data_IF_112475011867
#
_entry.id   IF_112475011867
#
_cell.length_a   1.000
_cell.length_b   1.000
_cell.length_c   1.000
_cell.angle_alpha   90.00
_cell.angle_beta   90.00
_cell.angle_gamma   90.00
#
_symmetry.space_group_name_H-M   'P 1'
#
loop_
_entity.id
_entity.type
_entity.pdbx_description
1 polymer ?
#
# COMPACT_ATOMS: atom_id res chain seq x y z
N UNK A 1 -29.83 -21.83 -20.94
CA UNK A 1 -28.44 -21.70 -20.45
C UNK A 1 -27.70 -21.30 -19.35
N UNK A 2 -27.39 -21.58 -18.69
CA UNK A 2 -26.81 -21.38 -17.42
C UNK A 2 -24.73 -21.49 -17.30
N UNK A 3 -24.76 -19.92 -17.14
CA UNK A 3 -23.01 -19.78 -17.20
C UNK A 3 -22.31 -19.52 -15.90
N UNK A 4 -22.11 -20.79 -15.55
CA UNK A 4 -21.11 -20.93 -14.11
C UNK A 4 -19.68 -20.03 -14.39
N UNK A 5 -19.64 -19.27 -13.34
CA UNK A 5 -18.92 -18.24 -13.15
C UNK A 5 -18.05 -19.01 -11.95
N UNK A 6 -17.14 -19.80 -12.53
CA UNK A 6 -16.08 -20.45 -11.57
C UNK A 6 -14.97 -19.25 -11.04
N UNK A 7 -14.56 -19.49 -9.98
CA UNK A 7 -13.78 -17.89 -9.26
C UNK A 7 -12.24 -18.66 -9.38
N UNK A 8 -11.73 -17.67 -9.61
CA UNK A 8 -10.27 -18.11 -10.07
C UNK A 8 -9.92 -18.44 -8.11
N UNK A 9 -8.89 -19.63 -7.87
CA UNK A 9 -7.94 -20.11 -6.74
C UNK A 9 -7.27 -19.56 -6.55
N UNK A 10 -7.34 -18.80 -5.65
CA UNK A 10 -5.94 -18.03 -4.49
C UNK A 10 -4.69 -19.14 -4.66
N UNK A 11 -3.93 -18.27 -5.78
CA UNK A 11 -2.54 -18.98 -5.74
C UNK A 11 -1.81 -19.45 -4.28
N UNK A 12 -1.04 -20.28 -3.92
CA UNK A 12 -0.43 -20.59 -2.66
C UNK A 12 0.42 -19.38 -2.36
N UNK A 13 1.00 -19.21 -0.79
CA UNK A 13 1.70 -18.04 -1.03
C UNK A 13 2.92 -18.56 -1.38
N UNK A 14 4.40 -17.84 -2.10
CA UNK A 14 5.89 -18.47 -2.53
C UNK A 14 6.46 -18.76 -0.92
N UNK A 15 7.01 -20.02 -1.11
CA UNK A 15 8.19 -19.63 0.34
C UNK A 15 9.41 -19.23 -0.54
N UNK A 16 10.09 -18.53 0.71
CA UNK A 16 11.05 -17.41 0.44
C UNK A 16 12.06 -17.74 1.11
N UNK A 17 13.47 -18.40 0.12
CA UNK A 17 14.28 -18.56 1.00
C UNK A 17 14.98 -17.04 1.53
N UNK A 18 15.92 -16.78 2.58
CA UNK A 18 17.04 -16.36 2.98
C UNK A 18 17.46 -15.37 2.13
N UNK A 19 17.00 -14.17 1.89
CA UNK A 19 17.76 -12.95 1.33
C UNK A 19 17.70 -11.64 2.22
N UNK A 20 18.92 -10.98 2.62
CA UNK A 20 18.87 -10.27 4.07
C UNK A 20 19.16 -8.77 2.25
N UNK A 21 18.68 -7.71 2.57
CA UNK A 21 18.72 -6.99 1.97
C UNK A 21 18.29 -5.71 2.78
N UNK A 22 19.12 -5.11 3.70
CA UNK A 22 18.94 -3.72 4.15
C UNK A 22 20.05 -2.67 3.30
N UNK A 23 19.66 -1.60 3.60
CA UNK A 23 19.87 -0.35 2.68
C UNK A 23 21.56 0.47 2.87
N UNK A 24 22.27 0.12 2.03
CA UNK A 24 23.61 0.28 2.53
C UNK A 24 23.89 1.99 1.49
N UNK A 25 23.92 2.95 2.27
CA UNK A 25 24.92 4.17 1.61
C UNK A 25 25.06 4.97 2.77
N UNK A 26 26.54 5.24 3.19
CA UNK A 26 27.14 6.16 4.56
C UNK A 26 27.14 6.30 5.30
N UNK A 27 28.08 5.95 6.40
CA UNK A 27 28.94 5.76 7.05
C UNK A 27 28.15 5.94 8.57
N UNK A 28 26.80 5.81 8.78
CA UNK A 28 25.80 6.20 10.18
C UNK A 28 25.19 4.56 10.62
N UNK A 29 25.09 4.60 11.42
CA UNK A 29 24.34 3.70 12.74
C UNK A 29 23.32 2.88 11.60
N UNK A 30 23.84 1.61 11.68
CA UNK A 30 22.52 1.06 10.95
C UNK A 30 21.67 0.41 12.23
N UNK A 31 20.30 0.69 12.25
CA UNK A 31 19.60 0.43 13.22
C UNK A 31 19.14 -1.24 13.07
N UNK A 32 19.28 -1.72 14.44
CA UNK A 32 19.17 -3.21 14.45
C UNK A 32 17.77 -3.62 14.18
N UNK A 33 17.83 -4.92 13.90
CA UNK A 33 16.11 -5.34 13.56
C UNK A 33 15.63 -5.46 14.61
N UNK A 34 16.52 -5.57 16.09
CA UNK A 34 15.42 -5.76 17.87
C UNK A 34 15.38 -3.91 17.67
N UNK A 35 16.09 -2.76 17.42
CA UNK A 35 15.32 -1.82 17.29
C UNK A 35 13.83 -1.14 16.75
N UNK A 36 13.63 -1.05 15.38
CA UNK A 36 12.85 -1.51 15.05
C UNK A 36 11.45 -2.20 15.31
N UNK A 37 11.75 -3.08 15.78
CA UNK A 37 10.79 -3.62 16.21
C UNK A 37 10.13 -3.21 17.32
N UNK A 38 10.94 -2.32 18.49
CA UNK A 38 10.61 -1.93 20.19
C UNK A 38 10.11 -0.30 19.49
N UNK A 39 10.56 -0.21 18.45
CA UNK A 39 9.79 1.20 18.11
C UNK A 39 8.39 1.19 17.20
N UNK A 40 8.06 0.41 16.83
CA UNK A 40 6.80 -0.02 16.38
C UNK A 40 6.25 0.20 17.20
N UNK A 41 6.55 -0.80 18.25
CA UNK A 41 6.54 -0.98 19.52
C UNK A 41 5.37 0.39 20.63
N UNK A 42 6.31 1.43 20.45
CA UNK A 42 6.47 2.17 21.18
C UNK A 42 5.33 3.32 20.27
N UNK A 43 5.32 3.11 19.13
CA UNK A 43 4.67 4.10 18.33
C UNK A 43 3.34 3.68 18.17
N UNK A 44 2.45 2.23 17.96
CA UNK A 44 1.40 2.29 17.80
C UNK A 44 0.80 1.67 19.51
N UNK A 45 1.45 1.12 20.44
CA UNK A 45 1.37 0.60 21.45
C UNK A 45 1.44 -0.69 21.73
N UNK A 46 1.38 -1.08 23.04
CA UNK A 46 1.13 -2.64 22.58
C UNK A 46 0.32 -3.26 22.32
N UNK A 47 -0.90 -3.15 22.59
CA UNK A 47 -2.57 -3.91 22.20
C UNK A 47 -2.49 -3.79 20.65
N UNK A 48 -2.44 -2.45 19.80
CA UNK A 48 -2.03 -2.26 18.45
C UNK A 48 -1.04 -3.05 17.54
N UNK A 49 0.40 -2.98 18.43
CA UNK A 49 1.02 -4.03 18.31
C UNK A 49 0.92 -5.79 17.92
N UNK A 50 0.13 -6.28 19.49
CA UNK A 50 -0.13 -7.66 19.30
C UNK A 50 -1.20 -7.81 17.97
N UNK A 51 -1.72 -7.24 17.78
CA UNK A 51 -3.31 -7.55 16.99
C UNK A 51 -2.39 -7.21 15.42
N UNK A 52 -1.86 -6.21 15.12
CA UNK A 52 -1.06 -6.03 14.17
C UNK A 52 0.29 -6.86 13.60
N UNK A 53 0.75 -7.77 14.36
CA UNK A 53 1.16 -9.49 14.24
C UNK A 53 0.92 -10.35 13.96
N UNK A 54 -0.96 -10.74 14.44
CA UNK A 54 -1.65 -11.11 14.22
C UNK A 54 -2.06 -11.00 12.45
N UNK A 55 -2.55 -9.75 12.26
CA UNK A 55 -2.98 -9.19 10.48
C UNK A 55 -1.99 -9.44 9.75
N UNK A 56 -0.82 -8.84 10.20
CA UNK A 56 0.72 -9.43 8.93
C UNK A 56 0.63 -11.27 8.84
N UNK A 57 1.06 -12.04 10.25
CA UNK A 57 0.80 -13.09 10.08
C UNK A 57 0.08 -14.37 9.14
N UNK A 58 -1.95 -13.64 9.56
CA UNK A 58 -2.72 -14.06 8.33
C UNK A 58 -2.44 -13.26 7.31
N UNK A 59 -1.58 -12.95 6.50
CA UNK A 59 -1.91 -11.77 5.19
C UNK A 59 -2.72 -11.03 4.81
N UNK A 60 -3.05 -10.16 5.94
CA UNK A 60 -4.04 -9.24 5.83
C UNK A 60 -3.57 -8.33 4.84
N UNK A 61 -2.31 -7.93 5.04
CA UNK A 61 -1.55 -7.02 4.05
C UNK A 61 -1.38 -7.27 2.84
N UNK A 62 -1.82 -5.97 1.63
CA UNK A 62 -2.43 -6.34 0.33
C UNK A 62 -1.33 -5.25 -0.41
N UNK A 63 -0.61 -6.11 -1.47
CA UNK A 63 -0.08 -4.77 -2.31
C UNK A 63 0.88 -3.75 -1.56
N UNK A 64 1.55 -4.18 -1.22
CA UNK A 64 2.43 -3.52 -0.66
C UNK A 64 3.80 -2.98 -0.92
N UNK A 65 4.19 -1.56 -1.32
CA UNK A 65 4.57 -0.59 -1.79
C UNK A 65 5.60 0.11 -1.51
N UNK A 66 6.77 0.59 -2.25
CA UNK A 66 7.35 2.07 -1.58
C UNK A 66 7.23 2.52 -2.40
N UNK A 67 7.46 3.50 -1.87
CA UNK A 67 7.95 5.12 -3.26
C UNK A 67 8.98 6.00 -2.45
N UNK A 68 10.16 6.05 -2.47
CA UNK A 68 11.07 6.21 -1.58
C UNK A 68 10.93 6.23 -0.21
N UNK A 69 10.96 6.63 0.29
CA UNK A 69 10.46 6.37 2.26
C UNK A 69 9.59 6.44 2.25
N UNK A 70 8.18 6.12 1.70
CA UNK A 70 6.80 5.99 2.01
C UNK A 70 6.16 4.34 1.53
N UNK A 71 6.05 4.19 2.97
CA UNK A 71 5.39 2.60 2.48
C UNK A 71 3.83 2.95 2.35
N UNK A 72 3.55 1.94 1.48
CA UNK A 72 1.76 2.04 1.21
C UNK A 72 1.93 0.77 1.10
N UNK A 73 0.50 0.28 1.72
CA UNK A 73 -0.27 -0.87 1.67
C UNK A 73 -1.97 -0.95 1.57
N UNK A 74 -2.44 -1.83 1.28
CA UNK A 74 -3.83 -2.30 2.06
C UNK A 74 -3.83 -3.14 3.00
N UNK A 75 -4.59 -2.42 3.98
CA UNK A 75 -4.61 -3.70 4.88
C UNK A 75 -6.36 -4.21 5.08
N UNK A 76 -6.75 -5.29 5.46
CA UNK A 76 -7.84 -5.97 5.26
C UNK A 76 -8.34 -5.79 6.98
N UNK A 77 -9.29 -5.01 7.58
CA UNK A 77 -9.96 -4.88 8.63
C UNK A 77 -11.11 -6.04 8.30
N UNK A 78 -11.96 -5.13 9.69
CA UNK A 78 -13.45 -5.89 9.66
C UNK A 78 -14.60 -5.42 8.05
N UNK A 79 -14.00 -4.04 7.67
CA UNK A 79 -14.94 -3.29 6.73
C UNK A 79 -14.52 -3.86 5.42
N UNK A 80 -15.64 -4.00 4.57
CA UNK A 80 -15.70 -5.12 3.06
C UNK A 80 -14.65 -4.15 2.68
N UNK A 81 -14.07 -2.92 2.11
CA UNK A 81 -12.96 -2.78 1.29
C UNK A 81 -11.91 -3.01 2.76
N UNK A 82 -10.34 -3.49 2.22
CA UNK A 82 -9.21 -2.85 2.95
C UNK A 82 -9.04 -1.72 2.98
N UNK A 83 -8.36 -1.04 4.24
CA UNK A 83 -8.08 0.32 4.67
C UNK A 83 -6.43 0.82 4.06
N UNK A 84 -6.43 1.87 3.50
CA UNK A 84 -5.38 2.05 3.14
C UNK A 84 -4.35 2.79 3.94
N UNK A 85 -3.48 2.17 4.44
CA UNK A 85 -2.30 2.80 5.00
C UNK A 85 -0.84 3.37 4.19
N UNK A 86 -0.24 4.15 5.00
CA UNK A 86 1.01 5.15 4.69
C UNK A 86 1.58 5.15 5.62
N UNK A 87 2.98 4.73 5.67
CA UNK A 87 3.72 5.05 6.83
C UNK A 87 5.34 6.16 6.13
N UNK A 88 5.44 7.10 6.59
CA UNK A 88 6.70 7.77 5.73
C UNK A 88 7.67 7.48 7.00
N UNK A 89 9.32 6.90 6.32
CA UNK A 89 10.17 6.91 7.36
C UNK A 89 10.87 7.71 7.00
N UNK A 90 11.99 7.98 8.57
CA UNK A 90 13.25 8.72 8.11
C UNK A 90 14.09 8.27 7.34
N UNK A 91 15.80 9.36 7.72
CA UNK A 91 16.80 8.56 6.27
C UNK A 91 17.36 7.55 7.34
N UNK A 92 17.17 7.63 8.80
CA UNK A 92 17.66 6.96 9.53
C UNK A 92 17.10 5.57 9.67
N UNK A 93 16.17 5.88 8.83
CA UNK A 93 14.74 4.65 8.88
C UNK A 93 13.62 4.52 9.84
N UNK A 94 13.49 5.72 10.83
CA UNK A 94 12.54 6.18 11.88
C UNK A 94 11.41 6.08 11.69
N UNK A 95 9.91 6.29 12.40
CA UNK A 95 8.99 6.40 11.92
C UNK A 95 8.73 7.81 11.90
N UNK A 96 8.57 8.56 11.38
CA UNK A 96 8.23 10.28 10.87
C UNK A 96 7.00 10.15 11.41
N UNK A 97 6.16 9.53 10.39
CA UNK A 97 4.39 9.45 10.19
C UNK A 97 3.97 8.26 9.56
N UNK A 98 2.73 8.03 10.27
CA UNK A 98 1.96 7.45 9.42
C UNK A 98 0.32 7.25 9.60
N UNK A 99 -0.44 7.17 8.52
CA UNK A 99 -2.03 7.22 8.64
C UNK A 99 -2.29 5.86 8.21
N UNK A 100 -3.28 5.83 8.48
CA UNK A 100 -4.57 4.70 7.84
C UNK A 100 -6.00 5.10 7.89
N UNK A 101 -6.58 4.86 6.72
CA UNK A 101 -8.13 5.33 6.32
C UNK A 101 -9.11 4.40 7.62
N UNK A 102 -8.76 3.90 8.32
CA UNK A 102 -9.39 2.90 9.42
C UNK A 102 -10.33 3.99 10.56
N UNK A 103 -11.43 4.00 11.34
CA UNK A 103 -11.58 4.62 11.97
C UNK A 103 -11.37 5.64 12.91
N UNK A 104 -9.91 4.50 13.24
CA UNK A 104 -9.03 5.10 14.98
C UNK A 104 -7.75 5.32 14.22
N UNK A 105 -7.39 5.54 12.59
CA UNK A 105 -5.80 5.37 12.02
C UNK A 105 -6.00 6.57 11.42
N UNK A 106 -6.20 8.12 11.94
CA UNK A 106 -5.67 9.19 11.51
C UNK A 106 -4.51 9.77 11.61
N UNK A 107 -4.31 9.11 13.26
CA UNK A 107 -2.94 9.12 14.34
C UNK A 107 -1.71 8.37 13.96
N UNK A 108 -2.14 7.17 13.04
CA UNK A 108 -1.40 6.15 12.57
C UNK A 108 -1.17 5.11 13.89
N UNK A 109 -1.49 5.36 14.95
CA UNK A 109 -1.57 4.54 15.84
C UNK A 109 -2.16 3.20 16.04
N UNK A 110 -2.64 2.36 15.25
CA UNK A 110 -3.79 1.23 14.74
C UNK A 110 -3.13 -0.29 14.48
N UNK A 111 -3.84 -0.69 14.39
CA UNK A 111 -3.90 -2.47 14.08
C UNK A 111 -2.97 -2.49 12.52
N UNK A 112 -3.58 -1.91 11.65
CA UNK A 112 -3.23 -1.99 10.02
C UNK A 112 -1.64 -1.12 10.26
N UNK A 113 -1.74 -0.38 10.35
CA UNK A 113 -0.29 0.39 10.80
C UNK A 113 0.82 -0.31 11.40
N UNK A 114 0.75 -1.21 12.58
CA UNK A 114 1.39 -1.92 13.39
C UNK A 114 1.43 -3.32 12.06
N UNK A 115 0.59 -3.98 11.22
CA UNK A 115 0.72 -5.03 10.49
C UNK A 115 1.61 -4.56 9.36
N UNK A 116 1.39 -2.99 8.73
CA UNK A 116 2.36 -3.21 7.73
C UNK A 116 3.96 -2.82 7.92
N UNK A 117 3.87 -2.20 9.22
CA UNK A 117 5.62 -1.89 9.44
C UNK A 117 5.90 -3.36 10.14
N UNK A 118 5.19 -3.81 10.54
CA UNK A 118 5.89 -5.71 10.89
C UNK A 118 6.34 -6.14 9.81
N UNK A 119 5.22 -6.19 8.86
CA UNK A 119 5.36 -6.65 7.66
C UNK A 119 7.11 -6.09 6.61
N UNK A 120 6.90 -4.87 6.61
CA UNK A 120 8.04 -4.06 6.17
C UNK A 120 9.43 -4.77 7.19
N UNK A 121 8.96 -4.96 8.56
CA UNK A 121 10.41 -5.17 9.20
C UNK A 121 10.92 -6.67 8.87
N UNK A 122 9.90 -7.45 8.83
CA UNK A 122 10.95 -9.02 8.54
C UNK A 122 11.02 -9.18 7.02
N UNK A 123 9.86 -8.87 6.09
CA UNK A 123 9.66 -8.96 4.81
C UNK A 123 10.22 -7.85 3.44
N UNK A 124 11.14 -6.93 4.30
CA UNK A 124 11.41 -5.45 3.43
C UNK A 124 11.35 -5.87 1.50
N UNK A 125 11.87 -6.74 1.00
CA UNK A 125 11.62 -6.98 -0.08
C UNK A 125 10.24 -7.10 -0.67
N UNK A 126 8.91 -7.88 0.30
CA UNK A 126 7.53 -7.91 -0.07
C UNK A 126 7.80 -6.17 -0.82
N UNK A 127 7.91 -5.00 -0.66
CA UNK A 127 7.54 -3.53 -0.59
C UNK A 127 8.24 -3.08 -1.62
N UNK A 128 8.38 -3.65 -2.87
CA UNK A 128 8.98 -3.36 -4.39
C UNK A 128 8.65 -1.68 -4.33
N UNK A 129 9.54 -1.29 -5.06
CA UNK A 129 9.78 0.24 -5.85
C UNK A 129 8.52 -0.09 -6.60
N UNK A 130 7.69 0.88 -6.55
CA UNK A 130 6.56 0.96 -7.66
C UNK A 130 6.68 2.12 -8.30
N UNK A 131 6.82 2.30 -9.40
CA UNK A 131 6.57 3.37 -10.45
C UNK A 131 5.22 4.23 -10.17
N UNK A 132 5.39 5.72 -10.57
CA UNK A 132 4.66 6.36 -9.97
C UNK A 132 3.33 5.74 -11.03
N UNK A 133 1.63 5.96 -10.16
CA UNK A 133 0.77 5.55 -11.25
C UNK A 133 1.11 6.56 -12.59
N UNK A 134 1.23 7.56 -12.55
CA UNK A 134 1.62 8.68 -14.12
C UNK A 134 2.19 8.03 -14.89
N UNK A 135 3.40 7.25 -14.44
CA UNK A 135 4.50 6.83 -15.24
C UNK A 135 4.10 5.50 -15.70
N UNK A 136 3.05 4.80 -15.10
CA UNK A 136 2.69 3.09 -15.02
C UNK A 136 1.53 3.42 -16.34
N UNK A 137 0.77 4.63 -16.11
CA UNK A 137 -0.46 4.83 -17.16
C UNK A 137 0.02 5.60 -18.47
N UNK A 138 1.13 6.20 -18.67
CA UNK A 138 2.26 6.93 -19.78
C UNK A 138 2.44 5.67 -20.35
N UNK A 139 2.44 4.55 -20.19
CA UNK A 139 3.07 3.33 -21.15
C UNK A 139 1.59 2.49 -21.95
N UNK A 140 0.67 2.89 -21.26
CA UNK A 140 -0.78 2.44 -21.52
C UNK A 140 -1.57 2.85 -23.08
N UNK A 141 -2.17 2.42 -23.67
CA UNK A 141 -2.83 2.70 -24.66
C UNK A 141 -3.91 3.59 -25.04
N UNK A 142 -4.27 4.80 -25.40
CA UNK A 142 -5.72 5.62 -25.00
C UNK A 142 -6.76 4.78 -25.01
N UNK A 143 -7.02 3.40 -26.14
CA UNK A 143 -8.09 3.04 -25.62
C UNK A 143 -8.10 1.81 -24.43
N UNK A 144 -7.03 1.82 -24.06
CA UNK A 144 -6.87 0.80 -22.56
C UNK A 144 -7.24 1.69 -21.27
N UNK A 145 -6.45 3.35 -21.49
CA UNK A 145 -7.45 4.08 -20.40
C UNK A 145 -8.86 4.37 -20.76
N UNK A 146 -9.35 4.28 -21.54
CA UNK A 146 -11.04 5.05 -21.78
C UNK A 146 -11.55 3.55 -21.05
N UNK A 147 -10.94 2.25 -21.47
CA UNK A 147 -11.52 0.56 -21.36
C UNK A 147 -11.48 0.85 -18.97
N UNK A 148 -10.41 1.85 -18.95
CA UNK A 148 -10.07 1.39 -17.31
C UNK A 148 -11.32 2.90 -16.70
N UNK A 149 -11.25 3.75 -17.63
CA UNK A 149 -12.25 4.66 -16.90
C UNK A 149 -13.30 4.85 -17.11
N UNK A 150 -13.91 3.88 -17.89
CA UNK A 150 -15.52 3.22 -18.18
C UNK A 150 -15.85 2.26 -17.37
N UNK A 151 -15.17 1.18 -16.65
CA UNK A 151 -14.96 0.25 -15.45
C UNK A 151 -14.86 1.02 -14.18
N UNK A 152 -13.97 2.27 -13.91
CA UNK A 152 -14.26 3.14 -12.75
C UNK A 152 -15.62 4.19 -12.63
N UNK A 153 -16.53 4.50 -13.73
CA UNK A 153 -17.23 5.08 -13.54
C UNK A 153 -18.39 3.85 -13.05
N UNK A 154 -18.52 2.63 -14.12
CA UNK A 154 -19.05 1.90 -13.76
C UNK A 154 -19.62 1.26 -12.12
N UNK A 155 -18.42 1.29 -11.62
CA UNK A 155 -17.58 1.47 -10.28
C UNK A 155 -18.74 2.39 -9.17
N UNK A 156 -18.58 3.43 -9.43
CA UNK A 156 -18.74 4.93 -8.96
C UNK A 156 -19.39 5.82 -9.92
N UNK A 157 -20.51 5.55 -10.15
CA UNK A 157 -21.31 6.53 -11.12
C UNK A 157 -20.77 7.98 -11.17
N UNK A 158 -20.71 8.55 -9.52
CA UNK A 158 -20.62 9.60 -9.40
C UNK A 158 -19.27 10.55 -9.90
N UNK A 159 -18.11 9.47 -10.68
CA UNK A 159 -17.17 9.53 -11.53
C UNK A 159 -17.64 10.37 -12.77
N UNK A 160 -19.22 9.99 -13.39
CA UNK A 160 -19.16 10.65 -14.41
C UNK A 160 -18.99 11.77 -14.69
N UNK A 161 -19.69 12.78 -13.81
CA UNK A 161 -19.71 13.83 -13.46
C UNK A 161 -18.28 14.85 -13.47
N UNK A 162 -17.16 13.68 -13.20
CA UNK A 162 -15.83 14.54 -13.28
C UNK A 162 -15.84 14.52 -14.95
N UNK A 163 -15.39 13.64 -15.30
CA UNK A 163 -15.35 13.04 -16.89
C UNK A 163 -16.17 14.12 -17.93
N UNK A 164 -17.04 13.91 -17.79
CA UNK A 164 -17.94 15.11 -18.59
C UNK A 164 -17.56 16.59 -18.42
N UNK A 165 -17.14 17.21 -17.55
CA UNK A 165 -16.47 18.33 -17.05
C UNK A 165 -15.29 18.54 -17.52
N UNK A 166 -13.94 17.55 -17.27
CA UNK A 166 -12.73 17.86 -17.50
C UNK A 166 -12.26 17.88 -18.99
N UNK A 167 -13.14 17.58 -19.87
CA UNK A 167 -13.02 17.68 -21.22
C UNK A 167 -13.03 19.06 -21.79
N UNK A 168 -13.29 20.08 -20.97
CA UNK A 168 -13.59 21.38 -21.44
C UNK A 168 -12.64 22.69 -21.16
N UNK A 169 -11.56 22.10 -20.44
CA UNK A 169 -10.61 23.12 -19.58
C UNK A 169 -9.34 22.87 -20.14
N UNK A 170 -8.88 21.83 -21.16
CA UNK A 170 -7.91 21.91 -22.02
C UNK A 170 -8.22 22.49 -23.58
N UNK A 171 -7.33 23.96 -23.68
CA UNK A 171 -7.21 24.64 -24.88
C UNK A 171 -6.76 23.43 -25.99
N UNK A 172 -7.66 23.27 -27.49
CA UNK A 172 -6.73 22.49 -28.14
C UNK A 172 -5.19 22.70 -28.34
N UNK A 173 -4.03 21.66 -28.97
CA UNK A 173 -3.33 22.29 -28.90
C UNK A 173 -2.97 23.41 -30.19
N UNK A 174 -2.28 24.27 -30.18
CA UNK A 174 -2.19 25.01 -31.57
C UNK A 174 -1.28 24.54 -32.89
N UNK A 175 -2.73 24.92 -33.77
CA UNK A 175 -2.50 24.01 -35.28
C UNK A 175 -1.09 24.62 -35.85
#
# INVERSE_FOLDING_TARGET
MHLSITRPTAQAPPTWGKVVLFYRKGGQNVRSKSDFAAEIRRWVGETAYRRGEVYAREGRVRHPRRQERVLEALCQGQAVLPYQVEVRLGEDGSILHARCTCPVGSAGRCKHVAAVLLLWHTHPEAFAPAPPLAATLAHWKKEDLIRLILRMVARYPDLALWVMHEGQDHPPPPG
#
